data_IF_648866639430
#
_entry.id   IF_648866639430
#
_cell.length_a   1.000
_cell.length_b   1.000
_cell.length_c   1.000
_cell.angle_alpha   90.00
_cell.angle_beta   90.00
_cell.angle_gamma   90.00
#
_symmetry.space_group_name_H-M   'P 1'
#
loop_
_entity.id
_entity.type
_entity.pdbx_description
1 polymer ?
#
# COMPACT_ATOMS: atom_id res chain seq x y z
N UNK A 1 13.49 0.12 -0.74
CA UNK A 1 12.65 0.31 -1.70
C UNK A 1 11.55 0.45 -0.83
N UNK A 2 10.33 1.31 -1.25
CA UNK A 2 9.30 1.46 -0.14
C UNK A 2 7.87 0.68 -1.43
N UNK A 3 7.19 0.23 -0.61
CA UNK A 3 5.79 -0.52 -1.11
C UNK A 3 4.45 -0.31 -0.38
N UNK A 4 3.57 0.23 -1.68
CA UNK A 4 2.49 0.58 -1.19
C UNK A 4 1.13 -0.68 -1.29
N UNK A 5 0.85 -1.18 -0.31
CA UNK A 5 -0.06 -2.07 -0.15
C UNK A 5 -1.84 -1.49 -0.63
N UNK A 6 -2.57 -1.45 -1.16
CA UNK A 6 -3.86 -0.71 -1.10
C UNK A 6 -4.58 -2.38 -1.05
N UNK A 7 -5.52 -2.65 0.25
CA UNK A 7 -6.63 -3.34 0.00
C UNK A 7 -7.78 -3.20 0.84
N UNK A 8 -8.95 -3.15 0.69
CA UNK A 8 -10.19 -2.91 1.49
C UNK A 8 -10.71 -3.83 2.98
N UNK A 9 -10.05 -5.57 2.14
CA UNK A 9 -10.21 -6.52 3.37
C UNK A 9 -9.34 -6.32 4.09
N UNK A 10 -9.15 -6.05 5.55
CA UNK A 10 -7.94 -5.98 6.59
C UNK A 10 -7.07 -7.32 7.08
N UNK A 11 -7.55 -8.08 6.99
CA UNK A 11 -6.76 -9.25 6.74
C UNK A 11 -6.01 -9.83 5.51
N UNK A 12 -6.47 -9.25 4.73
CA UNK A 12 -5.36 -9.56 3.29
C UNK A 12 -4.72 -8.34 3.11
N UNK A 13 -5.07 -6.87 3.26
CA UNK A 13 -3.86 -6.07 3.81
C UNK A 13 -3.22 -6.66 4.48
N UNK A 14 -3.24 -7.35 5.76
CA UNK A 14 -2.20 -7.46 6.70
C UNK A 14 -1.18 -8.51 6.30
N UNK A 15 -1.52 -9.46 5.49
CA UNK A 15 -0.96 -10.77 5.39
C UNK A 15 0.10 -10.09 4.02
N UNK A 16 -0.77 -9.42 2.89
CA UNK A 16 0.57 -8.51 1.90
C UNK A 16 1.36 -7.70 2.41
N UNK A 17 0.72 -7.12 3.44
CA UNK A 17 2.43 -5.84 4.04
C UNK A 17 3.11 -7.01 5.05
N UNK A 18 2.74 -8.18 5.58
CA UNK A 18 4.01 -9.22 6.11
C UNK A 18 4.55 -9.99 5.12
N UNK A 19 4.15 -10.44 4.01
CA UNK A 19 4.55 -10.79 2.93
C UNK A 19 5.80 -9.91 2.50
N UNK A 20 5.90 -8.98 2.07
CA UNK A 20 6.36 -7.82 1.96
C UNK A 20 7.56 -7.10 2.90
N UNK A 21 7.33 -7.02 4.28
CA UNK A 21 7.84 -6.52 5.31
C UNK A 21 9.51 -8.37 5.25
N UNK A 22 8.81 -9.20 4.75
CA UNK A 22 9.83 -10.47 5.31
C UNK A 22 10.95 -10.27 4.31
N UNK A 23 10.24 -9.75 3.14
CA UNK A 23 11.48 -9.59 1.60
C UNK A 23 12.89 -8.24 1.91
N UNK A 24 12.50 -7.69 3.06
CA UNK A 24 13.25 -7.05 3.69
C UNK A 24 12.86 -5.35 3.13
N UNK A 25 11.82 -5.25 2.52
CA UNK A 25 10.74 -4.09 1.97
C UNK A 25 10.05 -3.09 2.88
N UNK A 26 9.99 -1.58 2.78
CA UNK A 26 9.45 -0.94 3.79
C UNK A 26 8.25 -0.70 3.18
N UNK A 27 6.86 -1.16 3.67
CA UNK A 27 5.73 -1.37 3.73
C UNK A 27 4.68 -0.01 4.27
N UNK A 28 4.32 0.31 3.85
CA UNK A 28 2.69 1.03 4.00
C UNK A 28 1.48 0.57 3.53
N UNK A 29 0.82 0.85 4.29
CA UNK A 29 -0.79 0.04 4.00
C UNK A 29 -1.95 1.08 4.02
N UNK A 30 -2.77 1.34 3.17
CA UNK A 30 -3.86 1.84 2.96
C UNK A 30 -5.35 0.85 2.65
N UNK A 31 -6.28 1.36 3.28
CA UNK A 31 -7.57 1.12 3.21
C UNK A 31 -8.58 1.22 1.48
N UNK A 32 -8.19 2.51 1.01
CA UNK A 32 -9.30 2.82 0.53
C UNK A 32 -7.60 3.80 -0.75
N UNK A 33 -8.17 3.94 -1.90
CA UNK A 33 -7.56 4.81 -2.75
C UNK A 33 -7.58 6.53 -2.32
N UNK A 34 -8.26 6.82 -1.54
CA UNK A 34 -8.42 8.01 -1.18
C UNK A 34 -7.14 8.41 0.23
N UNK A 35 -6.98 7.20 1.36
CA UNK A 35 -5.90 7.27 2.07
C UNK A 35 -4.86 7.13 1.15
N UNK A 36 -4.40 6.46 0.40
CA UNK A 36 -3.26 6.49 -0.29
C UNK A 36 -2.38 8.02 -1.54
N UNK A 37 -3.83 9.10 -1.22
CA UNK A 37 -3.23 9.94 -1.31
C UNK A 37 -2.60 11.07 -0.50
N UNK A 38 -2.96 10.72 1.07
CA UNK A 38 -2.14 11.14 1.87
C UNK A 38 -0.78 10.94 2.29
N UNK A 39 -0.57 9.50 2.36
CA UNK A 39 0.33 8.92 2.72
C UNK A 39 1.81 8.87 1.61
N UNK A 40 1.51 9.18 0.41
CA UNK A 40 2.34 8.30 -0.57
C UNK A 40 2.29 9.67 -1.44
N UNK A 41 3.50 10.99 -1.41
CA UNK A 41 4.12 11.47 -2.89
C UNK A 41 5.37 11.48 -2.69
N UNK A 42 6.18 10.21 -3.46
CA UNK A 42 6.45 10.91 -5.17
C UNK A 42 5.97 9.15 -6.27
N UNK A 43 5.15 9.33 -7.14
CA UNK A 43 5.08 8.74 -8.09
C UNK A 43 4.39 8.10 -8.85
N UNK A 44 2.81 9.25 -9.18
CA UNK A 44 1.90 8.72 -9.56
C UNK A 44 1.24 7.45 -10.05
N UNK A 45 -0.03 6.57 -9.07
CA UNK A 45 -0.56 5.95 -9.49
C UNK A 45 -1.98 6.67 -9.85
N UNK A 46 -2.08 7.06 -11.33
CA UNK A 46 -3.05 8.15 -11.42
C UNK A 46 -4.26 7.09 -11.54
N UNK A 47 -5.51 7.37 -11.04
CA UNK A 47 -7.14 6.77 -11.34
C UNK A 47 -7.15 6.51 -12.50
N UNK A 48 -7.06 5.37 -13.12
CA UNK A 48 -7.99 4.95 -14.31
C UNK A 48 -8.97 5.47 -14.17
N UNK A 49 -9.39 6.67 -15.34
CA UNK A 49 -10.37 6.99 -15.73
C UNK A 49 -11.87 6.25 -16.31
#
# INVERSE_FOLDING_TARGET
>A
MKVLVVDDEPVSRQVAATIVRRLGQEVTTASDGDDVSRANTPGVATPFA
#
